data_IF_993021247311
#
_entry.id   IF_993021247311
#
_cell.length_a   1.000
_cell.length_b   1.000
_cell.length_c   1.000
_cell.angle_alpha   90.00
_cell.angle_beta   90.00
_cell.angle_gamma   90.00
#
_symmetry.space_group_name_H-M   'P 1'
#
loop_
_entity.id
_entity.type
_entity.pdbx_description
1 polymer ?
#
# COMPACT_ATOMS: atom_id res chain seq x y z
N UNK A 1 -21.89 -0.95 4.73
CA UNK A 1 -21.46 -2.87 4.00
C UNK A 1 -21.06 -2.48 2.59
N UNK A 2 -21.08 -2.19 1.10
CA UNK A 2 -20.40 -2.49 0.18
C UNK A 2 -18.58 -1.76 0.52
N UNK A 3 -18.58 -1.04 1.16
CA UNK A 3 -16.85 0.30 1.26
C UNK A 3 -16.02 -1.07 2.60
N UNK A 4 -16.81 -1.47 3.76
CA UNK A 4 -16.18 -1.83 4.54
C UNK A 4 -15.55 -3.86 3.34
N UNK A 5 -16.55 -4.30 2.59
CA UNK A 5 -16.02 -5.71 2.24
C UNK A 5 -14.38 -5.22 0.78
N UNK A 6 -14.57 -4.17 0.52
CA UNK A 6 -13.80 -3.79 -0.34
C UNK A 6 -11.92 -4.01 0.24
N UNK A 7 -11.85 -3.70 1.83
CA UNK A 7 -10.89 -4.09 2.36
C UNK A 7 -10.66 -5.72 2.71
N UNK A 8 -11.63 -6.25 3.05
CA UNK A 8 -11.38 -7.73 3.14
C UNK A 8 -11.22 -8.21 1.92
N UNK A 9 -11.52 -7.78 1.11
CA UNK A 9 -11.71 -8.77 -0.61
C UNK A 9 -9.81 -8.20 -0.73
N UNK A 10 -9.49 -7.29 -0.60
CA UNK A 10 -8.19 -6.34 -0.93
C UNK A 10 -7.14 -6.70 0.23
N UNK A 11 -7.37 -7.76 1.08
CA UNK A 11 -6.28 -8.24 2.36
C UNK A 11 -5.98 -9.40 2.60
N UNK A 12 -4.83 -10.16 2.39
CA UNK A 12 -4.45 -11.06 3.29
C UNK A 12 -3.90 -11.38 5.25
N UNK A 13 -4.01 -12.69 5.14
CA UNK A 13 -3.06 -12.60 6.63
C UNK A 13 -3.77 -12.06 8.23
N UNK A 14 -2.82 -11.90 8.52
CA UNK A 14 -4.06 -10.55 10.10
C UNK A 14 -4.47 -9.43 9.64
N UNK A 15 -3.65 -8.86 8.76
CA UNK A 15 -4.64 -7.64 8.06
C UNK A 15 -6.23 -8.09 7.51
N UNK A 16 -6.41 -8.86 6.82
CA UNK A 16 -7.42 -9.52 6.80
C UNK A 16 -8.37 -9.46 7.88
N UNK A 17 -7.93 -10.79 9.16
CA UNK A 17 -8.28 -11.18 10.10
C UNK A 17 -8.93 -9.73 11.00
N UNK A 18 -7.85 -8.32 10.80
CA UNK A 18 -8.08 -7.03 11.40
C UNK A 18 -9.13 -6.75 10.77
N UNK A 19 -9.41 -6.27 9.74
CA UNK A 19 -10.79 -6.27 8.75
C UNK A 19 -12.32 -6.53 9.05
N UNK A 20 -12.13 -8.04 9.37
CA UNK A 20 -13.35 -8.83 10.16
C UNK A 20 -13.55 -8.20 11.13
N UNK A 21 -12.72 -7.63 12.03
CA UNK A 21 -13.09 -6.95 13.54
C UNK A 21 -13.37 -5.51 13.69
N UNK A 22 -12.61 -4.78 12.36
CA UNK A 22 -12.57 -3.46 12.45
C UNK A 22 -12.45 -3.38 11.49
N UNK A 23 -14.03 -2.59 10.53
CA UNK A 23 -13.98 -2.80 9.24
C UNK A 23 -13.33 -1.44 8.60
N UNK A 24 -13.38 -1.44 7.30
CA UNK A 24 -12.67 0.24 7.04
C UNK A 24 -13.92 0.81 6.73
N UNK A 25 -14.09 2.33 6.71
CA UNK A 25 -14.95 2.91 6.10
C UNK A 25 -14.80 3.18 4.60
N UNK A 26 -13.39 3.42 4.25
CA UNK A 26 -13.09 3.50 2.49
C UNK A 26 -11.55 2.80 2.06
N UNK A 27 -11.68 2.22 1.19
CA UNK A 27 -10.30 1.81 -0.07
C UNK A 27 -10.22 2.72 -0.76
N UNK A 28 -9.14 3.37 -1.14
CA UNK A 28 -8.91 4.10 -2.31
C UNK A 28 -6.95 3.50 -2.91
N UNK A 29 -6.81 3.00 -3.71
CA UNK A 29 -5.61 2.74 -3.99
C UNK A 29 -5.34 3.72 -5.49
N UNK A 30 -3.97 3.71 -5.57
CA UNK A 30 -3.72 4.21 -6.97
C UNK A 30 -2.49 3.56 -6.93
N UNK A 31 -1.98 3.40 -8.57
CA UNK A 31 -0.63 3.49 -8.86
C UNK A 31 0.19 4.39 -9.85
N UNK A 32 1.04 4.44 -9.83
CA UNK A 32 1.95 5.52 -10.81
C UNK A 32 3.25 4.74 -10.75
N UNK A 33 3.80 5.10 -12.49
CA UNK A 33 4.83 5.08 -12.67
C UNK A 33 6.23 5.78 -12.86
N UNK A 34 7.33 5.66 -12.25
CA UNK A 34 8.43 6.53 -12.22
C UNK A 34 9.66 5.90 -12.85
N UNK A 35 10.08 6.61 -13.94
CA UNK A 35 11.23 6.58 -14.28
C UNK A 35 12.05 7.59 -14.20
N UNK A 36 13.71 7.28 -14.51
CA UNK A 36 14.60 7.97 -14.32
C UNK A 36 14.94 8.92 -15.24
N UNK A 37 14.53 8.15 -16.60
CA UNK A 37 14.55 8.68 -18.21
C UNK A 37 15.93 7.64 -19.01
N UNK A 38 16.36 6.96 -18.17
CA UNK A 38 17.52 6.18 -18.47
C UNK A 38 17.17 4.61 -18.86
N UNK A 39 16.25 4.47 -18.65
CA UNK A 39 15.56 3.25 -18.89
C UNK A 39 15.48 2.14 -17.40
N UNK A 40 15.61 2.65 -16.12
CA UNK A 40 15.28 2.69 -14.99
C UNK A 40 13.44 3.15 -14.37
N UNK A 41 12.74 1.88 -14.12
CA UNK A 41 11.40 2.48 -13.80
C UNK A 41 10.99 1.86 -12.73
N UNK A 42 10.36 2.50 -11.64
CA UNK A 42 9.81 1.76 -10.67
C UNK A 42 8.44 2.07 -10.50
N UNK A 43 7.99 1.02 -10.07
CA UNK A 43 6.28 1.11 -9.72
C UNK A 43 5.91 1.27 -8.39
N UNK A 44 4.83 2.17 -8.32
CA UNK A 44 4.49 2.75 -7.03
C UNK A 44 3.39 2.97 -6.46
N UNK A 45 2.81 2.33 -5.35
CA UNK A 45 1.47 1.95 -5.04
C UNK A 45 1.16 2.50 -3.76
N UNK A 46 -0.18 3.45 -3.70
CA UNK A 46 -0.35 3.89 -2.20
C UNK A 46 -1.94 3.67 -2.46
N UNK A 47 -2.08 3.23 -1.11
CA UNK A 47 -3.51 2.71 -0.53
C UNK A 47 -3.93 4.21 0.73
N UNK A 48 -4.77 4.53 0.82
CA UNK A 48 -5.60 5.02 1.47
C UNK A 48 -6.74 4.97 1.99
N UNK A 49 -6.59 3.90 3.50
CA UNK A 49 -7.55 3.29 4.33
C UNK A 49 -8.13 4.16 5.39
N UNK A 50 -9.67 4.54 5.09
CA UNK A 50 -10.21 5.23 6.30
C UNK A 50 -10.76 4.14 7.37
N UNK A 51 -10.95 4.57 8.41
CA UNK A 51 -11.38 3.93 9.72
C UNK A 51 -12.23 5.03 10.61
N UNK A 52 -13.10 4.08 11.26
CA UNK A 52 -14.37 4.98 12.07
C UNK A 52 -13.39 5.74 13.54
N UNK A 53 -12.04 5.25 13.61
CA UNK A 53 -11.17 6.41 15.07
C UNK A 53 -9.80 6.40 14.17
N UNK A 54 -9.64 7.55 14.99
CA UNK A 54 -8.00 7.50 15.20
C UNK A 54 -6.63 6.21 15.47
N UNK A 55 -7.68 5.73 16.50
CA UNK A 55 -6.94 4.35 17.15
C UNK A 55 -7.29 3.39 16.56
N UNK A 56 -8.52 3.19 15.73
CA UNK A 56 -8.90 2.10 14.76
C UNK A 56 -7.12 2.20 13.34
N UNK A 57 -7.29 3.12 13.28
CA UNK A 57 -5.94 3.21 12.38
C UNK A 57 -4.32 3.27 12.97
N UNK A 58 -4.58 3.55 14.09
CA UNK A 58 -3.24 3.46 14.67
C UNK A 58 -3.25 1.84 15.17
N UNK A 59 -4.13 1.34 15.87
CA UNK A 59 -4.27 -0.09 15.78
C UNK A 59 -3.64 -1.46 14.46
N UNK A 60 -4.18 -0.76 13.50
CA UNK A 60 -4.00 -1.56 12.18
C UNK A 60 -2.34 -1.00 11.60
N UNK A 61 -1.82 0.66 12.00
CA UNK A 61 -0.72 0.03 11.72
C UNK A 61 0.46 -1.22 12.50
N UNK A 62 0.06 -1.13 13.34
CA UNK A 62 0.85 -2.39 14.28
C UNK A 62 0.78 -3.65 13.96
N UNK A 63 -0.45 -4.17 12.94
CA UNK A 63 -0.49 -5.19 12.61
C UNK A 63 0.17 -5.11 11.13
N UNK A 64 0.19 -4.25 10.48
CA UNK A 64 1.59 -3.84 9.20
C UNK A 64 2.45 -3.56 9.00
N UNK A 65 3.07 -3.30 10.31
CA UNK A 65 4.48 -3.06 10.76
C UNK A 65 5.57 -4.60 10.91
N UNK A 66 4.59 -5.32 11.12
CA UNK A 66 5.05 -7.06 11.64
C UNK A 66 4.76 -7.72 10.01
N UNK A 67 6.40 -8.01 9.70
CA UNK A 67 6.76 -8.78 8.61
C UNK A 67 5.87 -10.66 8.40
N UNK A 68 4.53 -10.70 7.59
CA UNK A 68 4.28 -12.10 7.27
C UNK A 68 3.05 -11.62 7.99
N UNK A 69 2.24 -10.76 8.51
CA UNK A 69 1.21 -10.79 9.00
C UNK A 69 -0.34 -10.49 7.47
N UNK A 70 0.30 -10.49 6.40
CA UNK A 70 -0.06 -10.31 5.00
C UNK A 70 -0.04 -8.71 4.77
N UNK A 71 -0.85 -8.19 4.03
CA UNK A 71 -0.96 -7.00 3.54
C UNK A 71 -1.95 -6.42 2.85
N UNK A 72 -2.59 -5.07 2.69
CA UNK A 72 -3.82 -5.00 2.13
C UNK A 72 -2.90 -5.05 0.40
N UNK A 73 -3.24 -5.72 -0.39
CA UNK A 73 -2.86 -6.54 -2.02
C UNK A 73 -2.98 -5.05 -2.31
N UNK A 74 -1.89 -4.51 -2.92
CA UNK A 74 -1.12 -3.76 -3.86
C UNK A 74 -2.46 -3.63 -5.51
N UNK A 75 -2.44 -2.79 -5.97
CA UNK A 75 -3.06 -3.10 -7.25
C UNK A 75 -1.99 -3.68 -8.41
N UNK A 76 -2.27 -4.64 -8.65
CA UNK A 76 -1.81 -5.64 -9.78
C UNK A 76 -0.85 -4.29 -10.64
N UNK A 77 -0.06 -4.77 -11.17
CA UNK A 77 0.95 -3.97 -12.64
C UNK A 77 0.31 -4.37 -13.81
N UNK A 78 -0.57 -5.32 -13.77
CA UNK A 78 -1.41 -5.52 -14.87
C UNK A 78 -2.09 -4.16 -15.68
N UNK A 79 -2.63 -3.09 -14.42
CA UNK A 79 -3.17 -2.06 -14.80
C UNK A 79 -2.62 -0.96 -15.09
N UNK A 80 -0.99 -1.17 -15.49
CA UNK A 80 -0.12 -0.13 -15.83
C UNK A 80 0.11 -1.06 -17.11
N UNK A 81 -0.13 -2.13 -17.68
CA UNK A 81 0.26 -2.99 -18.86
C UNK A 81 1.27 -3.53 -19.29
N UNK A 82 2.22 -3.80 -17.06
CA UNK A 82 3.09 -4.41 -17.23
C UNK A 82 3.02 -6.09 -16.79
N UNK A 83 2.52 -6.93 -17.69
CA UNK A 83 2.53 -8.43 -17.42
C UNK A 83 3.51 -9.11 -16.61
N UNK A 84 3.23 -9.35 -15.61
CA UNK A 84 4.26 -9.98 -14.86
C UNK A 84 4.74 -9.56 -13.35
N UNK A 85 4.52 -8.30 -13.88
CA UNK A 85 4.93 -7.42 -12.67
C UNK A 85 4.11 -7.75 -11.13
N UNK A 86 4.93 -8.26 -10.10
CA UNK A 86 4.58 -8.06 -8.79
C UNK A 86 4.78 -7.27 -7.76
N UNK A 87 4.50 -6.77 -7.39
CA UNK A 87 5.15 -5.97 -5.72
C UNK A 87 5.89 -7.41 -4.95
N UNK A 88 6.89 -6.75 -4.53
CA UNK A 88 7.93 -7.63 -3.51
C UNK A 88 7.16 -8.08 -1.71
N UNK A 89 6.75 -6.66 -1.83
CA UNK A 89 6.22 -6.25 -0.18
C UNK A 89 7.53 -5.84 0.60
N UNK A 90 8.95 -5.39 -0.27
CA UNK A 90 10.13 -5.43 0.84
C UNK A 90 9.94 -3.96 0.79
N UNK A 91 9.63 -3.16 0.42
CA UNK A 91 9.90 -1.94 0.27
C UNK A 91 8.52 -1.16 0.63
N UNK A 92 8.22 -0.74 1.62
CA UNK A 92 6.62 -0.15 2.27
C UNK A 92 7.02 0.67 2.95
N UNK A 93 6.16 1.35 3.73
CA UNK A 93 5.61 2.60 4.52
C UNK A 93 3.76 2.95 4.84
N UNK A 94 4.27 2.30 6.03
CA UNK A 94 2.34 2.65 6.94
C UNK A 94 2.66 4.17 8.13
N UNK A 95 1.75 5.06 6.72
CA UNK A 95 1.70 6.56 7.97
C UNK A 95 0.38 7.02 8.60
N UNK A 96 -0.20 6.44 9.71
CA UNK A 96 -1.14 7.64 10.30
C UNK A 96 -1.26 8.15 9.89
N UNK A 97 -2.58 9.38 9.20
CA UNK A 97 -2.81 10.59 9.29
C UNK A 97 -4.46 10.63 9.60
N UNK A 98 -4.61 11.09 10.92
CA UNK A 98 -5.75 11.39 11.35
C UNK A 98 -6.54 9.85 11.16
N UNK A 99 -7.96 9.53 10.75
CA UNK A 99 -8.68 8.28 10.73
C UNK A 99 -8.18 7.45 9.54
N UNK A 100 -6.91 8.15 8.75
CA UNK A 100 -6.66 7.62 7.49
C UNK A 100 -5.15 6.56 7.81
N UNK A 101 -5.54 5.63 7.58
CA UNK A 101 -3.80 4.61 6.93
C UNK A 101 -3.56 5.04 5.53
N UNK A 102 -2.25 5.50 5.64
CA UNK A 102 -1.77 5.65 4.32
C UNK A 102 -0.51 4.49 3.96
N UNK A 103 -0.52 3.84 3.04
CA UNK A 103 0.11 2.33 2.91
C UNK A 103 0.79 2.87 1.40
N UNK A 104 2.19 3.10 1.66
CA UNK A 104 3.10 3.43 0.17
C UNK A 104 3.84 2.14 -0.16
N UNK A 105 3.87 2.12 -1.56
CA UNK A 105 4.96 0.44 -1.87
C UNK A 105 5.31 0.92 -2.89
N UNK A 106 6.95 0.35 -3.25
CA UNK A 106 8.06 0.65 -4.59
C UNK A 106 8.09 -0.42 -4.64
N UNK A 107 8.12 -0.99 -6.38
CA UNK A 107 9.24 -1.92 -6.68
C UNK A 107 10.04 -1.72 -7.76
N UNK A 108 11.24 -2.35 -8.43
CA UNK A 108 11.33 -1.88 -9.80
C UNK A 108 10.53 -2.92 -10.62
N UNK A 109 10.23 -2.00 -11.71
CA UNK A 109 9.95 -2.72 -13.03
C UNK A 109 10.66 -3.04 -14.10
N UNK A 110 11.59 -2.22 -14.50
CA UNK A 110 12.73 -2.22 -15.12
C UNK A 110 13.96 -1.71 -14.71
N UNK A 111 15.11 -1.94 -15.42
CA UNK A 111 15.86 -1.78 -14.33
C UNK A 111 16.54 -2.10 -13.28
N UNK A 112 17.55 -1.15 -12.63
CA UNK A 112 17.73 -1.45 -11.15
C UNK A 112 17.21 0.36 -10.57
N UNK A 113 16.62 -0.01 -9.09
CA UNK A 113 16.91 0.73 -8.17
C UNK A 113 17.50 0.20 -6.78
N UNK A 114 18.07 0.65 -6.15
CA UNK A 114 18.93 -0.26 -4.69
C UNK A 114 17.80 0.28 -3.65
N UNK A 115 17.95 -0.57 -2.62
CA UNK A 115 17.20 -0.63 -1.62
C UNK A 115 16.43 0.28 -1.22
N UNK A 116 17.45 1.52 -0.72
CA UNK A 116 17.30 2.27 -0.03
C UNK A 116 16.74 3.40 -0.72
N UNK A 117 16.50 3.82 -2.25
CA UNK A 117 15.78 4.48 -2.86
C UNK A 117 14.69 3.80 -3.10
N UNK A 118 14.12 2.64 -3.41
CA UNK A 118 12.86 1.67 -2.93
C UNK A 118 12.26 2.17 -1.59
N UNK A 119 12.94 2.25 -0.31
CA UNK A 119 12.35 2.82 1.13
C UNK A 119 12.13 3.63 0.44
N UNK A 120 12.82 5.12 0.15
CA UNK A 120 12.45 6.37 0.42
C UNK A 120 11.35 6.78 -0.69
N UNK A 121 11.50 6.25 -1.81
CA UNK A 121 9.97 6.54 -2.67
C UNK A 121 8.86 5.96 -1.95
N UNK A 122 9.23 4.94 -0.92
CA UNK A 122 7.71 4.21 -0.40
C UNK A 122 7.23 5.00 0.39
N UNK A 123 8.09 5.87 1.08
CA UNK A 123 7.90 6.87 2.67
C UNK A 123 7.39 7.88 1.71
N UNK A 124 8.03 8.56 0.48
CA UNK A 124 7.74 9.58 -0.08
C UNK A 124 5.90 9.58 -0.76
N UNK A 125 5.58 8.54 -1.16
CA UNK A 125 4.51 8.01 -1.47
C UNK A 125 3.65 7.64 -0.15
N UNK A 126 3.45 7.64 1.17
CA UNK A 126 2.62 7.46 2.03
C UNK A 126 2.49 8.98 2.37
N UNK A 127 3.09 10.03 1.70
CA UNK A 127 2.69 11.43 2.49
C UNK A 127 1.60 11.87 0.70
N UNK A 128 1.46 11.16 -0.49
CA UNK A 128 0.56 11.75 -1.13
C UNK A 128 -0.81 12.24 -0.29
N UNK A 129 -1.67 13.17 -1.21
CA UNK A 129 -2.74 13.62 -0.35
C UNK A 129 -3.97 12.28 -0.92
N UNK A 130 -4.95 12.26 -0.44
CA UNK A 130 -5.72 11.50 -0.74
C UNK A 130 -6.62 12.18 -1.99
N UNK A 131 -6.82 11.73 -3.46
CA UNK A 131 -7.89 12.19 -4.45
C UNK A 131 -8.77 12.60 -4.12
#
# INVERSE_FOLDING_TARGET
>A
MKRDLKCLLNSTGKVQEFFLRTPCTSLVMRLYAVGDGHGNAAVLSVAWIGFRTKKDAVAFERVEQVQDNGDVTPLGGALLGLAGFRFTGHHYHARPRGRTMVIGEADTATGRFDAEELDALAEVVAYFPKP
#
